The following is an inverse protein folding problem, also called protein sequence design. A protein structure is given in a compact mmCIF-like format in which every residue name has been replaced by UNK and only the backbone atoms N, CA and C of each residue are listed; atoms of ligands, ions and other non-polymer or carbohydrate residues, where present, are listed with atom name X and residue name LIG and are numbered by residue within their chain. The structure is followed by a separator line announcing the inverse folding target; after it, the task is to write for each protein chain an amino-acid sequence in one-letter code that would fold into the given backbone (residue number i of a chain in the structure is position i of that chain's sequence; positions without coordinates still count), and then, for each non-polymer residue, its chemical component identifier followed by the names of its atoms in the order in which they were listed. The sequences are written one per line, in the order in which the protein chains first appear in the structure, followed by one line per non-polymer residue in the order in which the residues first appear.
data_IF_549127320059
#
_entry.id   IF_549127320059
#
_cell.length_a   1.000
_cell.length_b   1.000
_cell.length_c   1.000
_cell.angle_alpha   90.00
_cell.angle_beta   90.00
_cell.angle_gamma   90.00
#
_symmetry.space_group_name_H-M   'P 1'
#
loop_
_entity.id
_entity.type
_entity.pdbx_description
1 polymer ?
#
# COMPACT_ATOMS: atom_id res chain seq x y z
N UNK A 1 -19.09 9.43 20.04
CA UNK A 1 -18.37 9.62 18.43
C UNK A 1 -19.34 8.77 17.94
N UNK A 2 -19.96 9.14 16.53
CA UNK A 2 -20.65 8.47 15.58
C UNK A 2 -20.02 7.20 15.38
N UNK A 3 -20.35 6.01 15.19
CA UNK A 3 -19.44 5.21 15.19
C UNK A 3 -19.01 4.90 13.25
N UNK A 4 -20.29 5.82 12.92
CA UNK A 4 -19.51 5.75 11.18
C UNK A 4 -18.82 6.47 10.30
N UNK A 5 -18.42 7.69 11.44
CA UNK A 5 -17.74 8.33 10.81
C UNK A 5 -16.53 8.30 10.46
N UNK A 6 -15.61 7.28 11.64
CA UNK A 6 -14.25 6.98 11.17
C UNK A 6 -14.31 5.93 9.88
N UNK A 7 -15.75 5.30 9.80
CA UNK A 7 -15.64 4.74 8.32
C UNK A 7 -15.84 5.09 7.05
N UNK A 8 -16.29 6.11 7.06
CA UNK A 8 -16.56 7.19 6.00
C UNK A 8 -15.30 7.73 5.75
N UNK A 9 -14.39 8.36 6.33
CA UNK A 9 -13.08 8.68 7.04
C UNK A 9 -11.81 7.95 6.23
N UNK A 10 -12.39 6.52 6.89
CA UNK A 10 -10.97 5.08 6.46
C UNK A 10 -11.67 5.30 4.42
N UNK A 11 -12.91 4.90 4.22
CA UNK A 11 -13.17 4.58 2.98
C UNK A 11 -12.75 6.09 2.13
N UNK A 12 -13.10 7.09 2.41
CA UNK A 12 -12.01 8.23 1.78
C UNK A 12 -10.26 8.20 1.61
N UNK A 13 -10.01 7.78 2.90
CA UNK A 13 -8.52 7.66 2.73
C UNK A 13 -7.93 6.46 1.58
N UNK A 14 -8.67 5.25 1.71
CA UNK A 14 -8.42 4.43 0.90
C UNK A 14 -8.84 4.17 -0.86
N UNK A 15 -9.47 5.27 -0.97
CA UNK A 15 -9.68 5.83 -2.42
C UNK A 15 -8.65 6.62 -2.71
N UNK A 16 -8.86 7.65 -1.70
CA UNK A 16 -7.22 8.84 -2.17
C UNK A 16 -6.02 7.60 -2.28
N UNK A 17 -5.99 7.10 -1.58
CA UNK A 17 -4.46 5.74 -1.67
C UNK A 17 -4.22 5.08 -2.91
N UNK A 18 -5.93 4.65 -3.18
CA UNK A 18 -5.83 3.88 -4.24
C UNK A 18 -5.77 4.52 -5.71
N UNK A 19 -6.27 5.90 -5.60
CA UNK A 19 -5.82 7.27 -6.84
C UNK A 19 -4.31 6.97 -6.73
N UNK A 20 -3.57 7.49 -6.01
CA UNK A 20 -2.59 7.79 -5.86
C UNK A 20 -1.83 6.65 -6.20
N UNK A 21 -2.06 6.04 -5.67
CA UNK A 21 -1.03 4.21 -6.48
C UNK A 21 -1.40 4.01 -7.84
N UNK A 22 -2.16 4.24 -7.91
CA UNK A 22 -2.81 3.91 -9.84
C UNK A 22 -2.02 5.31 -10.72
N UNK A 23 -1.58 6.29 -9.86
CA UNK A 23 -0.89 7.78 -10.39
C UNK A 23 0.54 7.02 -10.46
N UNK A 24 0.97 6.55 -9.53
CA UNK A 24 2.67 6.08 -9.33
C UNK A 24 2.56 5.31 -10.28
N UNK A 25 1.64 4.29 -10.43
CA UNK A 25 1.85 3.11 -11.57
C UNK A 25 1.92 3.76 -12.81
N UNK A 26 0.90 4.20 -13.22
CA UNK A 26 0.42 4.49 -14.56
C UNK A 26 1.21 5.71 -15.35
N UNK A 27 1.39 7.07 -14.03
CA UNK A 27 2.21 8.00 -14.57
C UNK A 27 4.11 7.66 -14.13
N UNK A 28 3.92 7.51 -13.68
CA UNK A 28 5.87 7.02 -13.21
C UNK A 28 6.33 5.52 -14.26
N UNK A 29 5.59 4.66 -14.06
CA UNK A 29 6.01 3.49 -14.55
C UNK A 29 5.74 3.11 -16.09
N UNK A 30 4.32 3.64 -16.01
CA UNK A 30 3.83 3.04 -17.50
C UNK A 30 3.84 4.11 -18.59
N UNK A 31 4.37 5.46 -18.31
CA UNK A 31 4.42 6.56 -19.31
C UNK A 31 5.73 6.50 -20.01
N UNK A 32 5.41 6.11 -21.68
CA UNK A 32 6.46 6.36 -22.75
C UNK A 32 7.36 7.44 -22.53
N UNK A 33 7.26 9.26 -22.32
CA UNK A 33 8.14 10.11 -22.10
C UNK A 33 9.07 10.17 -21.09
N UNK A 34 8.97 9.07 -19.83
CA UNK A 34 9.69 9.11 -18.99
C UNK A 34 10.97 8.05 -19.58
N UNK A 35 11.01 7.33 -20.16
CA UNK A 35 11.79 6.01 -21.18
C UNK A 35 12.77 7.33 -21.71
N UNK A 36 12.44 8.08 -22.60
CA UNK A 36 13.42 8.66 -23.85
C UNK A 36 14.09 9.54 -22.74
N UNK A 37 13.65 10.66 -21.88
CA UNK A 37 13.96 11.36 -20.92
C UNK A 37 15.24 10.96 -19.66
N UNK A 38 14.92 9.28 -19.60
CA UNK A 38 15.74 8.74 -18.61
C UNK A 38 16.76 8.19 -18.96
N UNK A 39 16.87 7.67 -19.98
CA UNK A 39 17.91 7.18 -21.14
C UNK A 39 18.90 8.75 -21.62
N UNK A 40 19.06 10.01 -21.58
CA UNK A 40 19.53 11.02 -21.76
C UNK A 40 20.35 11.75 -20.22
N UNK A 41 19.35 11.74 -19.60
CA UNK A 41 19.78 12.83 -18.26
C UNK A 41 19.19 11.17 -17.09
N UNK A 42 19.92 10.17 -16.52
CA UNK A 42 20.06 9.20 -15.89
C UNK A 42 19.67 10.25 -14.25
N UNK A 43 20.49 10.98 -14.19
CA UNK A 43 20.25 11.61 -13.18
C UNK A 43 19.50 12.22 -12.30
N UNK A 44 18.46 12.80 -13.18
CA UNK A 44 16.93 13.19 -12.62
C UNK A 44 16.00 12.46 -11.46
N UNK A 45 15.52 12.63 -10.16
CA UNK A 45 15.24 12.21 -9.16
C UNK A 45 14.39 11.48 -9.66
N UNK A 46 12.98 11.45 -10.48
CA UNK A 46 12.43 10.57 -11.34
C UNK A 46 12.24 9.19 -11.71
N UNK A 47 13.59 9.24 -12.74
CA UNK A 47 14.59 8.23 -13.20
C UNK A 47 15.19 7.03 -11.84
N UNK A 48 15.83 7.83 -10.85
CA UNK A 48 15.75 7.24 -9.86
C UNK A 48 14.78 6.63 -8.78
N UNK A 49 13.57 7.24 -8.76
CA UNK A 49 12.38 6.99 -8.00
C UNK A 49 11.92 5.78 -9.04
N UNK A 50 12.04 5.83 -10.66
CA UNK A 50 11.33 4.87 -11.26
C UNK A 50 12.45 3.43 -11.08
N UNK A 51 14.08 3.44 -11.10
CA UNK A 51 14.48 2.57 -10.95
C UNK A 51 14.29 1.75 -9.89
N UNK A 52 14.40 2.50 -8.73
CA UNK A 52 14.18 2.07 -7.56
C UNK A 52 13.14 0.96 -6.89
N UNK A 53 11.58 1.85 -7.10
CA UNK A 53 10.62 1.19 -7.16
C UNK A 53 9.87 -0.14 -8.00
N UNK A 54 11.05 -0.15 -9.17
CA UNK A 54 11.09 -1.62 -9.76
C UNK A 54 11.55 -2.51 -9.37
N UNK A 55 12.93 -2.27 -8.45
CA UNK A 55 13.88 -2.93 -7.64
C UNK A 55 12.88 -3.72 -6.50
N UNK A 56 12.31 -2.86 -5.51
CA UNK A 56 11.28 -3.18 -4.21
C UNK A 56 10.15 -3.75 -4.92
N UNK A 57 9.78 -3.49 -5.99
CA UNK A 57 8.55 -4.47 -6.50
C UNK A 57 9.43 -5.98 -6.77
N UNK A 58 10.51 -5.99 -7.58
CA UNK A 58 11.10 -7.20 -7.59
C UNK A 58 11.31 -8.21 -6.74
N UNK A 59 12.26 -7.42 -5.18
CA UNK A 59 12.39 -8.07 -4.03
C UNK A 59 11.15 -7.81 -3.31
N UNK A 60 9.72 -7.64 -3.25
CA UNK A 60 8.18 -7.49 -2.69
C UNK A 60 8.27 -7.03 -1.64
N UNK A 61 8.88 -6.56 -0.95
CA UNK A 61 9.37 -5.41 0.14
C UNK A 61 7.90 -4.67 0.44
N UNK A 62 6.97 -3.96 -0.62
CA UNK A 62 5.85 -3.85 -0.31
C UNK A 62 4.84 -4.81 0.28
N UNK A 63 5.13 -6.28 -0.50
CA UNK A 63 3.94 -7.41 -0.11
C UNK A 63 4.54 -7.89 1.16
N UNK A 64 6.04 -7.80 1.85
CA UNK A 64 6.39 -8.56 3.13
C UNK A 64 6.30 -7.60 4.11
N UNK A 65 5.90 -6.26 3.83
CA UNK A 65 5.79 -5.31 4.65
C UNK A 65 4.64 -5.50 4.71
N UNK A 66 3.91 -5.21 4.00
CA UNK A 66 2.12 -5.46 4.29
C UNK A 66 1.99 -6.61 5.10
N UNK A 67 2.06 -7.54 4.88
CA UNK A 67 2.05 -8.91 5.27
C UNK A 67 2.92 -9.30 7.07
N UNK A 68 3.68 -8.78 7.20
CA UNK A 68 4.17 -8.61 8.16
C UNK A 68 3.94 -7.85 9.31
N UNK A 69 2.98 -6.28 8.71
CA UNK A 69 2.15 -5.26 9.67
C UNK A 69 0.99 -5.75 9.99
N UNK A 70 0.61 -6.65 9.20
CA UNK A 70 -0.98 -7.22 9.06
C UNK A 70 -1.15 -8.49 10.33
N UNK A 71 0.05 -9.09 10.40
CA UNK A 71 0.79 -10.01 11.56
C UNK A 71 0.28 -9.73 12.97
N UNK A 72 1.99 -8.80 12.84
CA UNK A 72 1.89 -8.14 14.14
C UNK A 72 0.43 -7.20 14.27
N UNK A 73 -0.37 -6.73 13.33
CA UNK A 73 -1.58 -6.41 14.19
C UNK A 73 -2.77 -6.99 14.77
N UNK A 74 -2.79 -8.18 14.33
CA UNK A 74 -3.10 -8.98 14.96
C UNK A 74 -2.95 -9.67 16.66
N UNK A 75 -1.36 -9.65 16.70
CA UNK A 75 -1.01 -9.54 17.98
C UNK A 75 -1.67 -8.85 19.20
N UNK A 76 -0.99 -7.42 18.56
CA UNK A 76 -0.82 -6.18 19.54
C UNK A 76 -2.24 -5.80 19.57
N UNK A 77 -2.26 -5.23 20.91
CA UNK A 77 -3.28 -4.89 21.42
C UNK A 77 -4.72 -3.46 21.06
N UNK A 78 -5.45 -3.52 21.06
CA UNK A 78 -6.63 -2.94 20.89
C UNK A 78 -6.47 -1.63 19.87
N UNK A 79 -5.89 -1.18 20.30
CA UNK A 79 -5.91 0.05 20.00
C UNK A 79 -4.89 0.49 18.57
N UNK A 80 -3.05 -0.40 19.22
CA UNK A 80 -2.16 -0.16 18.71
C UNK A 80 -2.34 -1.30 16.86
N UNK A 81 -3.29 -2.17 17.61
CA UNK A 81 -3.20 -3.56 16.26
C UNK A 81 -3.96 -2.77 15.62
N UNK A 82 -5.07 -1.90 15.55
CA UNK A 82 -5.52 -0.90 14.59
C UNK A 82 -5.16 -0.06 13.97
N UNK A 83 -4.39 1.09 14.24
CA UNK A 83 -3.47 1.50 13.48
C UNK A 83 -2.33 0.99 12.80
N UNK A 84 -2.08 -0.82 13.19
CA UNK A 84 -0.81 -1.24 12.40
C UNK A 84 -2.07 -2.03 11.13
N UNK A 85 -3.11 -2.68 11.22
CA UNK A 85 -3.84 -2.93 10.53
C UNK A 85 -4.20 -1.76 9.56
N UNK A 86 -4.53 -0.87 9.45
CA UNK A 86 -4.50 0.46 8.25
C UNK A 86 -3.55 0.71 7.86
N UNK A 87 -2.26 0.67 8.49
CA UNK A 87 -0.87 0.68 7.49
C UNK A 87 -0.53 -0.48 6.79
N UNK A 88 -1.31 -2.05 7.42
CA UNK A 88 -1.06 -3.15 6.46
C UNK A 88 -1.96 -3.28 5.42
N UNK A 89 -3.09 -2.32 5.81
CA UNK A 89 -4.61 -2.24 4.53
C UNK A 89 -3.80 -1.71 2.92
N UNK A 90 -2.88 -0.40 3.72
CA UNK A 90 -2.46 0.32 2.85
C UNK A 90 -1.56 -0.03 2.05
N UNK A 91 -0.30 -0.94 2.77
CA UNK A 91 0.89 -1.34 1.97
C UNK A 91 0.35 -2.20 1.00
N UNK A 92 -0.80 -3.58 1.75
CA UNK A 92 -1.27 -3.90 1.20
C UNK A 92 -1.92 -3.51 -0.68
N UNK A 93 -2.68 -2.44 -0.69
CA UNK A 93 -3.19 -2.20 -1.61
C UNK A 93 -2.55 -1.54 -2.80
N UNK A 94 -1.42 -1.15 -2.22
CA UNK A 94 -0.09 0.00 -2.50
C UNK A 94 0.51 -1.67 -3.53
N UNK A 95 0.99 -2.79 -2.93
CA UNK A 95 1.28 -3.85 -2.80
C UNK A 95 0.84 -4.61 -4.36
N UNK A 96 -0.66 -4.83 -3.96
CA UNK A 96 -1.48 -5.06 -5.41
C UNK A 96 -1.41 -4.42 -6.46
N UNK A 97 -1.38 -3.04 -6.08
CA UNK A 97 -1.60 -2.23 -7.23
C UNK A 97 0.18 -2.29 -7.93
N UNK A 98 1.04 -2.44 -7.49
CA UNK A 98 2.22 -2.39 -8.15
C UNK A 98 2.86 -3.82 -8.57
N UNK A 99 1.85 -4.55 -8.86
CA UNK A 99 1.70 -6.26 -9.50
C UNK A 99 2.30 -7.37 -8.17
N UNK A 100 2.10 -7.08 -6.89
CA UNK A 100 2.94 -8.08 -5.99
C UNK A 100 1.60 -8.47 -4.97
N UNK A 101 0.96 -9.05 -6.11
CA UNK A 101 -0.63 -9.95 -5.21
C UNK A 101 -0.43 -11.00 -4.62
N UNK A 102 0.64 -12.01 -4.77
CA UNK A 102 0.74 -12.89 -4.27
C UNK A 102 0.99 -13.02 -2.31
N UNK A 103 1.40 -12.19 -2.03
CA UNK A 103 1.71 -11.56 -0.36
C UNK A 103 0.76 -10.42 0.00
N UNK A 104 0.52 -9.76 -1.06
CA UNK A 104 -0.47 -8.45 -0.78
C UNK A 104 -2.05 -9.30 -0.20
N UNK A 105 -2.74 -10.10 -1.16
CA UNK A 105 -3.80 -10.36 -0.93
C UNK A 105 -4.09 -10.88 0.35
N UNK A 106 -2.95 -12.02 1.07
CA UNK A 106 -3.26 -12.31 2.83
C UNK A 106 -3.01 -10.89 3.44
N UNK A 107 -2.12 -10.62 3.03
CA UNK A 107 -1.95 -8.89 4.24
C UNK A 107 -3.46 -8.07 3.95
N UNK A 108 -4.27 -7.84 3.26
CA UNK A 108 -5.64 -6.97 2.91
C UNK A 108 -6.57 -8.00 4.01
N UNK A 109 -6.25 -9.11 3.58
CA UNK A 109 -7.51 -9.82 4.35
C UNK A 109 -7.10 -10.06 5.57
N UNK A 110 -6.55 -10.37 5.89
CA UNK A 110 -5.75 -9.89 7.86
C UNK A 110 -6.21 -8.85 8.29
N UNK A 111 -5.55 -7.83 7.27
CA UNK A 111 -5.95 -6.47 7.85
C UNK A 111 -7.42 -5.95 7.80
N UNK A 112 -7.76 -6.23 7.02
CA UNK A 112 -9.56 -6.40 6.81
C UNK A 112 -10.49 -6.68 8.18
N UNK A 113 -9.92 -8.18 8.10
CA UNK A 113 -10.18 -8.92 9.19
C UNK A 113 -10.27 -8.37 10.51
N UNK A 114 -8.91 -7.88 10.99
CA UNK A 114 -8.85 -7.46 12.02
C UNK A 114 -9.61 -6.34 12.30
N UNK A 115 -9.93 -4.92 11.81
CA UNK A 115 -10.42 -4.00 11.25
C UNK A 115 -12.33 -4.25 11.77
N UNK A 116 -12.72 -5.28 10.99
CA UNK A 116 -13.84 -5.29 11.19
C UNK A 116 -14.29 -6.24 12.65
N UNK A 117 -13.28 -6.78 13.33
CA UNK A 117 -13.46 -7.32 14.77
C UNK A 117 -13.38 -6.16 15.86
N UNK A 118 -12.16 -5.25 15.62
CA UNK A 118 -11.84 -4.56 16.72
C UNK A 118 -14.09 -3.46 16.59
N UNK A 119 -14.63 -3.62 15.40
CA UNK A 119 -15.53 -2.64 15.70
C UNK A 119 -16.80 -3.96 16.77
N UNK A 120 -16.75 -4.83 16.37
CA UNK A 120 -17.78 -5.80 17.17
C UNK A 120 -17.63 -5.87 18.55
N UNK A 121 -16.45 -5.57 19.20
CA UNK A 121 -16.18 -5.37 20.70
C UNK A 121 -15.99 -4.12 21.54
#
# INVERSE_FOLDING_TARGET
MSRRLPLVVLFFILLLWLAVSYGLRYGLMEDVQWVGICADEASKWQCQLRSNLGLWIHYGVFGWGALITSLIAFFVSRQVGRAFAVVGLLLGILALVLYTASLAVFAVVIAGLRLVRARQA
#
